data_IF_666193771543
#
_entry.id   IF_666193771543
#
_cell.length_a   1.000
_cell.length_b   1.000
_cell.length_c   1.000
_cell.angle_alpha   90.00
_cell.angle_beta   90.00
_cell.angle_gamma   90.00
#
_symmetry.space_group_name_H-M   'P 1'
#
loop_
_entity.id
_entity.type
_entity.pdbx_description
1 polymer ?
#
# COMPACT_ATOMS: atom_id res chain seq x y z
N UNK A 1 7.87 -8.81 -11.75
CA UNK A 1 7.30 -7.47 -10.97
C UNK A 1 5.61 -7.74 -11.02
N UNK A 2 4.85 -8.29 -9.89
CA UNK A 2 4.16 -8.31 -9.80
C UNK A 2 3.09 -7.22 -8.30
N UNK A 3 1.81 -7.18 -8.58
CA UNK A 3 1.37 -6.81 -7.68
C UNK A 3 0.77 -7.38 -6.76
N UNK A 4 1.32 -7.64 -5.34
CA UNK A 4 0.32 -8.41 -4.62
C UNK A 4 0.33 -7.61 -3.76
N UNK A 5 -0.79 -8.47 -3.29
CA UNK A 5 -1.61 -7.94 -1.78
C UNK A 5 -1.65 -8.63 -1.07
N UNK A 6 -1.68 -8.79 0.24
CA UNK A 6 -2.22 -9.82 1.34
C UNK A 6 -2.33 -9.60 3.54
N UNK A 7 -2.52 -10.42 3.50
CA UNK A 7 -3.05 -10.42 4.94
C UNK A 7 -2.35 -10.57 5.53
N UNK A 8 -1.97 -9.51 6.75
CA UNK A 8 -1.24 -9.39 8.03
C UNK A 8 0.53 -9.55 8.06
N UNK A 9 0.59 -8.16 6.98
CA UNK A 9 1.76 -7.76 6.63
C UNK A 9 2.19 -6.75 7.42
N UNK A 10 2.91 -6.27 8.27
CA UNK A 10 3.03 -5.40 8.89
C UNK A 10 4.72 -5.40 10.10
N UNK A 11 4.71 -4.86 9.51
CA UNK A 11 6.64 -4.00 10.07
C UNK A 11 6.62 -2.59 10.66
N UNK A 12 8.00 -2.82 11.50
CA UNK A 12 7.98 -1.35 11.67
C UNK A 12 9.17 -0.39 11.19
N UNK A 13 8.91 0.55 10.98
CA UNK A 13 10.59 1.65 10.59
C UNK A 13 10.76 2.58 11.79
N UNK A 14 11.83 2.61 11.63
CA UNK A 14 12.41 4.62 12.24
C UNK A 14 12.83 5.44 10.81
N UNK A 15 12.74 4.78 9.42
CA UNK A 15 13.23 5.79 8.30
C UNK A 15 12.86 7.19 8.77
N UNK A 16 13.12 8.49 8.09
CA UNK A 16 12.89 9.72 8.32
C UNK A 16 13.32 10.04 6.84
N UNK A 17 12.44 11.30 6.42
CA UNK A 17 12.56 11.93 5.18
C UNK A 17 11.58 11.48 3.52
N UNK A 18 12.42 11.51 2.87
CA UNK A 18 11.13 11.44 1.65
C UNK A 18 11.98 10.66 0.44
N UNK A 19 12.77 9.79 1.03
CA UNK A 19 12.98 8.68 0.60
C UNK A 19 12.70 7.35 0.68
N UNK A 20 13.47 6.09 0.19
CA UNK A 20 13.00 4.93 0.42
C UNK A 20 12.80 4.14 1.94
N UNK A 21 12.03 3.76 1.99
CA UNK A 21 11.79 2.83 3.86
C UNK A 21 12.51 1.49 3.61
N UNK A 22 13.39 1.90 5.08
CA UNK A 22 14.49 0.37 5.68
C UNK A 22 12.68 -0.23 6.25
N UNK A 23 12.59 -1.03 5.91
CA UNK A 23 11.18 -2.57 6.72
C UNK A 23 12.60 -3.14 7.81
N UNK A 24 11.62 -2.69 8.81
CA UNK A 24 11.99 -3.65 10.34
C UNK A 24 11.85 -4.94 10.33
N UNK A 25 11.73 -5.47 11.87
CA UNK A 25 10.95 -6.62 12.03
C UNK A 25 9.57 -6.70 11.93
N UNK A 26 8.98 -7.45 11.74
CA UNK A 26 7.65 -7.59 11.82
C UNK A 26 6.68 -8.12 13.09
N UNK A 27 5.93 -7.09 13.59
CA UNK A 27 5.16 -7.09 14.37
C UNK A 27 4.92 -8.42 14.63
N UNK A 28 4.09 -8.46 16.13
CA UNK A 28 3.75 -10.16 16.70
C UNK A 28 2.36 -10.06 16.04
N UNK A 29 2.23 -10.95 15.49
CA UNK A 29 0.80 -11.84 15.26
C UNK A 29 0.79 -11.55 13.32
N UNK A 30 2.03 -10.55 12.89
CA UNK A 30 2.13 -10.62 11.44
C UNK A 30 3.18 -11.12 10.90
N UNK A 31 3.43 -10.64 9.24
CA UNK A 31 4.38 -11.33 8.75
C UNK A 31 5.23 -10.47 8.40
N UNK A 32 6.42 -10.11 7.73
CA UNK A 32 7.46 -9.50 6.93
C UNK A 32 6.92 -9.45 5.42
N UNK A 33 7.48 -8.30 4.96
CA UNK A 33 7.22 -8.30 3.49
C UNK A 33 7.65 -8.84 2.74
N UNK A 34 8.56 -9.83 2.73
CA UNK A 34 9.92 -10.54 2.30
C UNK A 34 8.59 -11.70 2.12
N UNK A 35 7.52 -12.31 3.65
CA UNK A 35 7.03 -13.59 3.25
C UNK A 35 5.73 -13.24 2.75
N UNK A 36 4.96 -12.52 3.10
CA UNK A 36 3.62 -11.96 2.44
C UNK A 36 3.79 -11.40 0.90
N UNK A 37 4.43 -10.37 0.65
CA UNK A 37 4.46 -9.86 -1.27
C UNK A 37 5.62 -10.74 -1.88
N UNK A 38 6.80 -10.69 -1.17
CA UNK A 38 8.12 -11.36 -1.80
C UNK A 38 9.07 -10.39 -2.40
N UNK A 39 10.22 -10.69 -3.04
CA UNK A 39 11.29 -10.39 -3.29
C UNK A 39 10.85 -9.38 -4.95
N UNK A 40 11.00 -7.85 -5.21
CA UNK A 40 10.98 -7.89 -6.14
C UNK A 40 9.39 -6.98 -6.55
N UNK A 41 8.58 -7.17 -5.76
CA UNK A 41 7.45 -7.35 -6.13
C UNK A 41 6.80 -5.41 -5.88
N UNK A 42 5.33 -5.16 -6.16
CA UNK A 42 5.19 -4.18 -5.90
C UNK A 42 3.92 -4.50 -4.80
N UNK A 43 3.24 -3.58 -4.35
CA UNK A 43 2.59 -3.62 -3.12
C UNK A 43 2.05 -1.93 -2.76
N UNK A 44 0.41 -2.12 -2.58
CA UNK A 44 -0.13 -1.15 -1.81
C UNK A 44 0.48 -1.14 0.06
N UNK A 45 0.51 -0.01 0.51
CA UNK A 45 1.38 0.05 1.70
C UNK A 45 0.42 1.15 2.48
N UNK A 46 0.77 1.46 3.61
CA UNK A 46 0.48 2.25 3.92
C UNK A 46 1.26 2.69 5.11
N UNK A 47 1.95 4.03 5.30
CA UNK A 47 2.92 4.43 6.51
C UNK A 47 2.28 5.51 7.81
N UNK A 48 2.25 5.13 8.84
CA UNK A 48 1.91 5.65 9.71
C UNK A 48 2.96 5.81 11.55
N UNK A 49 3.17 7.38 10.85
CA UNK A 49 4.32 7.96 12.22
C UNK A 49 3.46 7.89 13.73
N UNK A 50 3.42 7.17 14.33
CA UNK A 50 3.08 6.79 16.14
C UNK A 50 2.80 8.22 16.41
N UNK A 51 1.99 8.38 17.36
CA UNK A 51 2.04 9.58 18.15
C UNK A 51 2.13 11.01 17.10
N UNK A 52 1.82 10.43 15.96
CA UNK A 52 1.71 12.09 15.13
C UNK A 52 0.52 11.83 14.32
N UNK A 53 0.36 12.90 13.11
CA UNK A 53 -0.54 13.43 12.39
C UNK A 53 -0.17 12.30 10.91
N UNK A 54 1.28 12.01 10.58
CA UNK A 54 1.91 11.91 9.57
C UNK A 54 1.58 10.51 9.38
N UNK A 55 1.08 10.20 7.59
CA UNK A 55 0.50 9.38 7.04
C UNK A 55 1.07 9.17 6.01
N UNK A 56 1.14 8.17 4.96
CA UNK A 56 1.18 8.12 3.56
C UNK A 56 0.44 6.36 3.35
N UNK A 57 -0.40 6.79 1.81
CA UNK A 57 -0.79 5.42 1.78
C UNK A 57 -0.05 5.64 0.10
N UNK A 58 0.21 4.41 -0.53
CA UNK A 58 0.43 4.50 -1.71
C UNK A 58 0.99 3.11 -2.65
N UNK A 59 1.73 3.04 -3.00
CA UNK A 59 2.06 2.37 -4.64
C UNK A 59 3.57 1.66 -3.94
N UNK A 60 4.18 0.81 -3.41
CA UNK A 60 5.24 0.83 -3.21
C UNK A 60 6.41 -0.73 -4.55
N UNK A 61 7.77 -0.38 -4.20
CA UNK A 61 8.27 -1.69 -4.93
C UNK A 61 8.97 -2.12 -3.67
N UNK A 62 9.16 -3.22 -3.66
CA UNK A 62 9.95 -4.03 -2.77
C UNK A 62 11.69 -4.03 -3.83
N UNK A 63 12.69 -4.28 -2.78
CA UNK A 63 14.19 -4.56 -3.41
C UNK A 63 13.85 -5.67 -3.12
N UNK A 64 15.66 -6.62 -3.89
CA UNK A 64 15.74 -7.85 -4.35
C UNK A 64 15.76 -8.88 -3.02
N UNK A 65 15.59 -8.25 -2.06
CA UNK A 65 15.46 -9.08 -0.21
C UNK A 65 14.11 -8.47 0.40
N UNK A 66 13.64 -7.72 -0.12
CA UNK A 66 12.47 -7.18 0.81
C UNK A 66 12.52 -6.24 1.87
N UNK A 67 14.04 -5.98 2.01
CA UNK A 67 13.91 -4.97 3.48
C UNK A 67 13.87 -3.62 2.75
N UNK A 68 13.94 -2.61 1.80
CA UNK A 68 13.47 -1.54 1.28
C UNK A 68 12.68 -1.34 0.37
N UNK A 69 11.90 -0.47 0.49
CA UNK A 69 10.39 -0.23 -0.12
C UNK A 69 10.90 1.18 -0.91
N UNK A 70 10.81 1.26 -2.06
CA UNK A 70 10.56 2.60 -2.49
C UNK A 70 9.28 3.22 -2.74
N UNK A 71 8.81 4.58 -2.69
CA UNK A 71 7.53 4.46 -2.32
C UNK A 71 7.10 5.29 -3.87
N UNK A 72 6.82 4.41 -4.71
CA UNK A 72 6.54 4.67 -6.06
C UNK A 72 5.56 5.58 -6.31
N UNK A 73 4.10 5.90 -5.89
CA UNK A 73 3.70 6.09 -6.05
C UNK A 73 2.57 6.80 -4.99
N UNK A 74 2.50 8.14 -4.43
CA UNK A 74 1.76 8.38 -3.66
C UNK A 74 0.30 8.20 -3.80
N UNK A 75 -0.86 7.71 -3.43
CA UNK A 75 -1.89 7.91 -3.01
C UNK A 75 -2.91 8.87 -2.26
N UNK A 76 -2.75 8.63 -1.05
CA UNK A 76 -2.80 9.94 -0.16
C UNK A 76 -2.09 10.05 0.76
N UNK A 77 -1.81 11.23 1.52
CA UNK A 77 -1.17 11.43 2.79
C UNK A 77 -1.74 13.06 3.72
N UNK A 78 -0.97 12.86 4.31
CA UNK A 78 -0.99 13.90 5.40
C UNK A 78 -0.05 14.97 4.92
N UNK A 79 0.22 15.31 3.18
CA UNK A 79 1.18 16.65 2.85
C UNK A 79 0.61 16.41 1.44
N UNK A 80 -1.01 17.07 1.76
CA UNK A 80 -1.71 16.91 0.24
C UNK A 80 -1.69 16.35 -0.90
N UNK A 81 -1.38 14.76 -0.45
CA UNK A 81 -1.31 13.45 -1.16
C UNK A 81 -0.08 13.71 -2.05
N UNK A 82 0.76 13.90 -1.53
CA UNK A 82 2.28 14.28 -1.76
C UNK A 82 3.37 13.56 -0.91
N UNK A 83 4.60 12.91 -1.45
CA UNK A 83 5.32 12.65 -0.58
C UNK A 83 5.44 12.87 0.74
N UNK A 84 5.64 12.61 1.70
CA UNK A 84 5.47 12.96 3.27
C UNK A 84 6.95 12.82 3.18
N UNK A 85 7.55 13.97 4.16
CA UNK A 85 8.87 13.97 4.79
C UNK A 85 8.83 13.59 6.04
N UNK A 86 8.83 12.13 6.33
CA UNK A 86 8.62 11.20 7.63
C UNK A 86 9.89 12.06 9.00
N UNK A 87 8.80 12.85 9.69
CA UNK A 87 9.78 13.11 11.48
C UNK A 87 10.41 11.13 11.99
N UNK A 88 10.93 11.55 12.87
CA UNK A 88 11.83 10.61 13.42
C UNK A 88 10.22 9.97 14.43
N UNK A 89 10.58 8.99 14.99
CA UNK A 89 9.65 8.11 15.19
C UNK A 89 9.54 6.64 15.08
N UNK A 90 8.86 5.74 15.95
CA UNK A 90 8.25 4.54 15.21
C UNK A 90 7.25 4.68 14.46
N UNK A 91 7.32 4.48 12.91
CA UNK A 91 6.05 3.77 12.32
C UNK A 91 5.57 2.65 11.87
N UNK A 92 4.84 2.49 11.56
CA UNK A 92 4.02 0.96 11.24
C UNK A 92 3.92 1.32 9.77
N UNK A 93 4.65 0.51 9.03
CA UNK A 93 4.45 0.26 7.78
C UNK A 93 3.16 -1.10 7.27
N UNK A 94 2.37 -0.76 6.47
CA UNK A 94 1.69 -2.42 6.72
C UNK A 94 0.82 -2.68 5.13
N UNK A 95 0.96 -3.14 4.62
CA UNK A 95 0.12 -3.83 3.51
C UNK A 95 -1.50 -3.46 3.88
N UNK A 96 -1.96 -2.57 2.74
CA UNK A 96 -3.31 -2.32 2.64
C UNK A 96 -3.81 -2.49 1.49
N UNK A 97 -5.15 -2.51 1.21
CA UNK A 97 -5.88 -2.33 -0.11
C UNK A 97 -6.53 -1.20 -0.06
N UNK A 98 -5.93 -0.02 -0.98
CA UNK A 98 -6.18 1.65 -0.76
C UNK A 98 -8.12 1.29 -1.29
N UNK A 99 -9.20 2.12 -0.14
CA UNK A 99 -10.55 2.40 -1.45
C UNK A 99 -10.35 2.53 -2.43
N UNK A 100 -9.87 3.39 -3.15
CA UNK A 100 -9.70 4.06 -4.25
C UNK A 100 -9.67 3.22 -4.96
N UNK A 101 -8.81 1.87 -4.81
CA UNK A 101 -8.05 0.85 -5.64
C UNK A 101 -9.06 -0.92 -5.79
N UNK A 102 -10.14 -0.69 -4.35
CA UNK A 102 -10.82 -1.71 -3.90
C UNK A 102 -12.24 -1.97 -4.92
N UNK A 103 -12.86 -2.79 -5.50
CA UNK A 103 -14.18 -2.71 -6.09
C UNK A 103 -15.20 -3.55 -4.77
N UNK A 104 -15.97 -2.70 -4.28
CA UNK A 104 -16.80 -3.10 -3.23
C UNK A 104 -18.28 -2.44 -3.43
N UNK A 105 -19.29 -2.52 -2.82
CA UNK A 105 -20.72 -2.06 -3.01
C UNK A 105 -21.15 -1.30 -2.24
N UNK A 106 -21.60 0.04 -2.59
CA UNK A 106 -21.70 0.85 -1.53
C UNK A 106 -23.13 0.37 -1.06
N UNK A 107 -23.66 1.49 0.15
CA UNK A 107 -24.95 1.51 0.12
C UNK A 107 -26.32 1.40 0.25
N UNK A 108 -26.15 1.51 -1.12
CA UNK A 108 -27.34 1.23 -2.51
C UNK A 108 -27.37 -0.35 -3.02
N UNK A 109 -25.71 -0.65 -2.80
CA UNK A 109 -25.70 -2.26 -3.45
C UNK A 109 -24.93 -2.27 -4.64
N UNK A 110 -24.64 -0.90 -5.19
CA UNK A 110 -24.29 -0.15 -6.62
C UNK A 110 -22.56 -0.85 -6.30
N UNK A 111 -21.88 -1.40 -7.25
CA UNK A 111 -20.73 -1.29 -7.65
C UNK A 111 -20.06 -0.25 -7.59
N UNK A 112 -18.83 0.03 -6.90
CA UNK A 112 -17.70 1.06 -6.70
C UNK A 112 -16.68 0.83 -7.44
N UNK A 113 -15.83 1.50 -8.23
CA UNK A 113 -14.76 1.16 -8.65
C UNK A 113 -14.51 0.13 -10.04
N UNK A 114 -15.57 -0.55 -10.29
CA UNK A 114 -15.64 -1.73 -11.66
C UNK A 114 -15.81 -1.14 -13.07
N UNK A 115 -15.71 -2.40 -13.62
CA UNK A 115 -15.89 -1.48 -15.37
C UNK A 115 -17.31 -1.14 -15.42
N UNK A 116 -17.29 -0.17 -16.58
CA UNK A 116 -18.64 0.56 -16.11
C UNK A 116 -19.37 -0.51 -17.47
N UNK A 117 -20.90 -0.13 -17.55
CA UNK A 117 -21.60 -1.04 -18.58
C UNK A 117 -20.99 -1.11 -19.60
N UNK A 118 -20.95 -0.24 -20.55
CA UNK A 118 -20.38 0.16 -21.80
C UNK A 118 -19.47 -0.93 -21.84
N UNK A 119 -18.14 -0.89 -20.49
CA UNK A 119 -17.33 -2.04 -20.70
C UNK A 119 -17.94 -3.50 -21.16
N UNK A 120 -18.49 -3.77 -19.76
CA UNK A 120 -19.08 -5.09 -19.74
C UNK A 120 -19.68 -5.16 -20.99
N UNK A 121 -20.85 -4.78 -21.55
CA UNK A 121 -21.21 -5.05 -22.84
C UNK A 121 -19.90 -5.21 -24.07
N UNK A 122 -19.49 -4.32 -24.02
CA UNK A 122 -18.53 -4.79 -25.23
C UNK A 122 -17.39 -6.30 -24.55
N UNK A 123 -17.25 -6.25 -23.46
CA UNK A 123 -16.70 -7.72 -23.11
C UNK A 123 -17.35 -8.83 -23.46
N UNK A 124 -18.84 -8.70 -23.16
CA UNK A 124 -19.80 -9.64 -23.97
C UNK A 124 -20.04 -9.86 -25.48
N UNK A 125 -20.03 -8.53 -25.91
CA UNK A 125 -20.01 -9.20 -27.40
C UNK A 125 -19.16 -9.65 -27.85
N UNK A 126 -17.39 -9.61 -27.20
CA UNK A 126 -16.31 -9.68 -27.74
C UNK A 126 -16.26 -11.76 -27.71
N UNK A 127 -17.21 -12.35 -26.71
CA UNK A 127 -17.30 -13.74 -26.72
C UNK A 127 -18.20 -14.41 -27.24
#
# INVERSE_FOLDING_TARGET
>A
MALVVNDRVKVTSTTTGTGAFTLGAAQVGFETFATGIGNNNTTYYTIFNQGTNEFEVGLGTLNANSTVMTRTTIISSSNSDSVVDFAAGNKDVFCTLPASKAVYLDADGNTVNAAGAGFAVAMAIAL
#
